data_IF_067920937799
#
_entry.id   IF_067920937799
#
_cell.length_a   1.000
_cell.length_b   1.000
_cell.length_c   1.000
_cell.angle_alpha   90.00
_cell.angle_beta   90.00
_cell.angle_gamma   90.00
#
_symmetry.space_group_name_H-M   'P 1'
#
loop_
_entity.id
_entity.type
_entity.pdbx_description
1 polymer ?
#
# COMPACT_ATOMS: atom_id res chain seq x y z
N UNK A 1 -7.22 -5.38 -0.17
CA UNK A 1 -7.55 -5.56 1.34
C UNK A 1 -6.83 -4.46 2.26
N UNK A 2 -7.57 -3.45 2.66
CA UNK A 2 -7.43 -2.50 3.10
C UNK A 2 -7.77 -3.10 5.09
N UNK A 3 -6.27 -3.10 5.66
CA UNK A 3 -6.63 -3.40 6.94
C UNK A 3 -6.92 -2.17 8.00
N UNK A 4 -8.15 -2.64 8.21
CA UNK A 4 -8.55 -1.34 9.66
C UNK A 4 -7.17 -0.95 10.59
N UNK A 5 -6.96 0.03 10.53
CA UNK A 5 -5.95 0.39 11.44
C UNK A 5 -6.54 0.56 12.39
N UNK A 6 -6.15 -0.37 13.93
CA UNK A 6 -6.55 -0.03 15.26
C UNK A 6 -7.14 0.93 15.89
N UNK A 7 -7.99 1.86 15.76
CA UNK A 7 -8.32 2.93 16.23
C UNK A 7 -8.82 2.41 17.74
N UNK A 8 -8.11 1.89 18.43
CA UNK A 8 -8.09 1.87 19.67
C UNK A 8 -7.67 2.86 20.59
N UNK A 9 -9.13 3.58 20.32
CA UNK A 9 -8.74 5.31 21.26
C UNK A 9 -8.36 4.50 22.89
N UNK A 10 -7.08 4.87 22.99
CA UNK A 10 -6.65 4.59 24.67
C UNK A 10 -7.44 5.12 25.26
N UNK A 11 -8.65 5.34 25.79
CA UNK A 11 -8.93 5.80 26.76
C UNK A 11 -7.98 5.35 27.86
N UNK A 12 -7.67 6.62 28.58
CA UNK A 12 -6.63 7.06 29.65
C UNK A 12 -7.35 6.65 30.51
N UNK A 13 -6.94 5.75 31.59
CA UNK A 13 -7.43 5.75 32.88
C UNK A 13 -7.99 7.03 33.15
N UNK A 14 -9.72 7.21 33.63
CA UNK A 14 -9.94 8.77 34.44
C UNK A 14 -9.13 9.18 35.29
N UNK A 15 -8.84 10.81 34.45
CA UNK A 15 -8.20 11.65 35.07
C UNK A 15 -8.32 11.50 36.53
N UNK A 16 -7.55 11.16 37.72
CA UNK A 16 -7.88 11.52 38.95
C UNK A 16 -6.80 12.89 38.73
N UNK A 17 -7.19 14.18 38.46
CA UNK A 17 -6.59 15.35 38.90
C UNK A 17 -6.99 15.35 40.18
N UNK A 18 -6.01 15.71 40.93
CA UNK A 18 -6.01 15.98 42.28
C UNK A 18 -6.32 17.63 42.28
N UNK A 19 -7.37 18.17 42.66
CA UNK A 19 -7.82 19.37 42.76
C UNK A 19 -6.61 20.34 43.30
N UNK A 20 -6.30 21.63 42.61
CA UNK A 20 -5.24 22.16 43.55
C UNK A 20 -6.21 22.79 44.89
N UNK A 21 -6.48 23.17 44.84
CA UNK A 21 -7.79 23.22 46.08
C UNK A 21 -6.82 22.48 47.31
N UNK A 22 -6.82 20.58 47.01
CA UNK A 22 -6.28 20.23 48.20
C UNK A 22 -4.50 20.15 48.37
N UNK A 23 -3.31 20.86 47.53
CA UNK A 23 -2.47 20.83 47.54
C UNK A 23 -2.20 21.95 48.15
N UNK A 24 -2.74 23.49 47.99
CA UNK A 24 -2.48 24.42 48.74
C UNK A 24 -3.75 24.83 49.47
N UNK A 25 -4.26 24.08 50.58
CA UNK A 25 -4.75 23.64 51.52
C UNK A 25 -3.67 24.26 52.94
N UNK A 26 -4.21 24.91 53.60
CA UNK A 26 -3.49 24.58 55.29
C UNK A 26 -3.75 24.12 55.99
N UNK A 27 -2.96 23.11 56.61
CA UNK A 27 -3.03 22.30 57.44
C UNK A 27 -3.36 22.80 58.80
N UNK A 28 -4.22 22.41 59.11
CA UNK A 28 -4.66 22.76 60.75
C UNK A 28 -4.39 22.06 61.77
N UNK A 29 -4.24 20.65 62.03
CA UNK A 29 -3.34 19.42 62.44
C UNK A 29 -2.30 18.72 61.79
N UNK A 30 -1.88 18.42 62.77
CA UNK A 30 -0.71 17.50 62.54
C UNK A 30 -0.99 16.76 62.01
N UNK A 31 -1.96 15.66 61.53
CA UNK A 31 -2.49 14.57 60.60
C UNK A 31 -2.34 14.88 59.49
N UNK A 32 -3.38 16.28 59.61
CA UNK A 32 -3.75 16.76 57.99
C UNK A 32 -2.44 17.29 57.27
N UNK A 33 -1.06 18.08 58.12
CA UNK A 33 0.08 18.38 57.76
C UNK A 33 0.98 16.88 57.08
N UNK A 34 1.02 15.55 57.74
CA UNK A 34 1.50 14.65 57.54
C UNK A 34 0.80 13.90 56.00
N UNK A 35 -0.45 13.99 56.08
CA UNK A 35 -1.25 13.80 54.70
C UNK A 35 -0.76 14.51 53.69
N UNK A 36 -0.82 15.90 53.41
CA UNK A 36 -0.75 16.98 52.79
C UNK A 36 0.94 16.49 52.35
N UNK A 37 1.72 16.31 52.87
CA UNK A 37 3.32 16.01 52.80
C UNK A 37 3.15 14.74 51.87
N UNK A 38 2.54 13.89 52.42
CA UNK A 38 2.62 12.49 51.66
C UNK A 38 1.88 12.44 49.97
N UNK A 39 0.67 13.43 49.79
CA UNK A 39 -0.53 14.06 48.85
C UNK A 39 0.79 14.72 47.94
N UNK A 40 2.07 15.77 48.40
CA UNK A 40 2.81 16.26 47.42
C UNK A 40 3.85 15.64 47.05
N UNK A 41 3.99 14.28 47.66
CA UNK A 41 5.56 13.16 46.97
C UNK A 41 4.73 11.98 46.35
N UNK A 42 3.61 11.82 46.75
CA UNK A 42 2.81 10.95 45.27
C UNK A 42 2.37 11.90 44.31
N UNK A 43 2.05 13.05 44.44
CA UNK A 43 1.66 14.04 43.18
C UNK A 43 2.92 14.14 41.96
N UNK A 44 4.07 14.12 43.06
CA UNK A 44 5.53 14.20 42.05
C UNK A 44 6.00 13.14 42.07
N UNK A 45 5.78 12.26 41.95
CA UNK A 45 6.01 10.72 41.46
C UNK A 45 5.09 10.41 40.49
N UNK A 46 4.29 10.46 40.76
CA UNK A 46 3.14 10.43 39.56
C UNK A 46 3.36 11.37 38.69
N UNK A 47 3.60 12.49 38.39
CA UNK A 47 3.98 13.25 37.47
C UNK A 47 5.04 13.35 36.56
N UNK A 48 6.02 12.43 37.32
CA UNK A 48 7.16 11.99 37.08
C UNK A 48 6.93 10.89 35.85
N UNK A 49 6.88 10.38 36.16
CA UNK A 49 6.03 9.01 35.13
C UNK A 49 5.17 8.89 34.52
N UNK A 50 4.09 10.27 34.60
CA UNK A 50 3.00 10.53 33.55
C UNK A 50 4.53 10.92 32.14
N UNK A 51 5.38 12.04 32.84
CA UNK A 51 5.81 12.41 31.43
C UNK A 51 6.77 11.63 31.10
N UNK A 52 7.57 10.84 31.46
CA UNK A 52 8.39 9.63 30.95
C UNK A 52 7.69 9.22 30.60
N UNK A 53 6.24 8.18 31.03
CA UNK A 53 5.67 7.51 29.96
C UNK A 53 4.63 8.35 28.36
N UNK A 54 4.41 9.34 28.54
CA UNK A 54 4.39 10.25 27.57
C UNK A 54 5.41 10.52 26.35
N UNK A 55 6.34 10.54 27.18
CA UNK A 55 8.03 11.21 26.29
C UNK A 55 8.44 9.38 25.22
N UNK A 56 7.76 8.78 26.41
CA UNK A 56 8.18 7.08 25.84
C UNK A 56 6.97 6.91 25.07
N UNK A 57 5.62 6.84 24.65
CA UNK A 57 4.59 6.88 23.82
C UNK A 57 5.11 7.88 22.71
N UNK A 58 5.46 8.88 22.88
CA UNK A 58 5.89 9.43 21.45
C UNK A 58 6.84 8.99 20.72
N UNK A 59 7.66 8.58 21.28
CA UNK A 59 9.38 7.82 21.30
C UNK A 59 9.17 7.01 19.91
N UNK A 60 8.15 5.59 20.63
CA UNK A 60 7.40 4.43 19.94
C UNK A 60 6.84 4.99 18.95
N UNK A 61 5.76 5.99 18.76
CA UNK A 61 5.00 6.18 17.51
C UNK A 61 6.09 6.74 16.87
N UNK A 62 7.17 7.72 16.97
CA UNK A 62 8.04 8.30 15.96
C UNK A 62 8.84 6.61 15.27
N UNK A 63 9.18 6.38 16.19
CA UNK A 63 10.17 4.79 16.11
C UNK A 63 9.37 4.21 14.84
N UNK A 64 8.10 4.06 15.15
CA UNK A 64 7.03 3.03 14.40
C UNK A 64 6.75 3.33 13.18
N UNK A 65 6.41 4.92 12.76
CA UNK A 65 6.41 5.80 11.52
C UNK A 65 8.02 5.63 10.73
N UNK A 66 9.42 5.29 11.47
CA UNK A 66 10.19 5.75 10.75
C UNK A 66 10.51 4.68 10.12
N UNK A 67 10.18 3.42 10.83
CA UNK A 67 10.19 1.94 10.24
C UNK A 67 9.33 1.60 9.24
N UNK A 68 8.31 2.17 9.29
CA UNK A 68 6.72 2.11 8.97
C UNK A 68 7.62 2.68 7.00
N UNK A 69 8.29 3.67 6.88
CA UNK A 69 8.68 3.94 5.93
C UNK A 69 10.02 3.47 5.49
N UNK A 70 10.98 3.15 6.27
CA UNK A 70 11.85 2.80 6.24
C UNK A 70 11.49 1.26 5.39
N UNK A 71 10.85 0.57 5.65
CA UNK A 71 10.50 -0.69 5.03
C UNK A 71 9.51 -0.60 3.92
N UNK A 72 8.80 0.43 3.34
CA UNK A 72 8.36 0.62 2.60
C UNK A 72 8.85 1.16 1.49
N UNK A 73 10.69 1.55 1.79
CA UNK A 73 11.46 2.25 0.64
C UNK A 73 12.28 0.73 -0.07
N UNK A 74 12.64 -0.46 0.89
CA UNK A 74 13.03 -1.47 1.34
C UNK A 74 12.23 -2.40 0.52
N UNK A 75 11.15 -2.55 0.69
CA UNK A 75 10.47 -3.68 -0.26
C UNK A 75 10.19 -3.57 -1.61
N UNK A 76 10.38 -2.33 -2.13
CA UNK A 76 10.35 -2.40 -3.88
C UNK A 76 11.80 -2.97 -4.15
N UNK A 77 12.40 -2.55 -3.43
CA UNK A 77 14.07 -3.27 -3.78
C UNK A 77 14.67 -4.60 -3.23
N UNK A 78 13.78 -5.22 -2.55
CA UNK A 78 13.63 -6.64 -2.24
C UNK A 78 12.91 -7.11 -3.64
N UNK A 79 11.61 -6.95 -3.36
CA UNK A 79 10.77 -7.29 -4.68
C UNK A 79 11.58 -7.26 -6.09
N UNK A 80 12.55 -6.59 -6.14
CA UNK A 80 13.25 -6.61 -7.73
C UNK A 80 14.55 -7.07 -7.38
N UNK A 81 15.31 -7.40 -6.66
CA UNK A 81 16.04 -8.51 -6.10
C UNK A 81 15.87 -9.84 -6.08
N UNK A 82 14.23 -9.89 -5.70
CA UNK A 82 13.99 -11.54 -5.66
C UNK A 82 13.85 -11.82 -7.34
N UNK A 83 12.83 -10.98 -7.64
CA UNK A 83 12.05 -10.91 -8.90
C UNK A 83 13.73 -11.38 -10.54
N UNK A 84 14.69 -10.53 -10.03
CA UNK A 84 16.13 -11.17 -10.62
C UNK A 84 16.42 -12.44 -10.36
N UNK A 85 16.21 -13.04 -9.50
CA UNK A 85 16.71 -14.13 -8.43
C UNK A 85 15.68 -15.35 -9.12
N UNK A 86 14.56 -14.77 -9.37
CA UNK A 86 13.58 -16.20 -9.43
C UNK A 86 13.30 -16.81 -11.57
N UNK A 87 14.02 -15.70 -12.29
CA UNK A 87 14.67 -16.09 -13.49
C UNK A 87 15.94 -17.47 -13.68
N UNK A 88 16.62 -17.34 -12.31
CA UNK A 88 17.71 -18.07 -11.97
C UNK A 88 17.12 -19.44 -11.84
N UNK A 89 17.27 -20.39 -12.35
CA UNK A 89 17.18 -21.98 -11.81
C UNK A 89 17.46 -22.18 -10.27
N UNK A 90 18.52 -21.58 -9.82
CA UNK A 90 18.71 -21.14 -8.68
C UNK A 90 18.64 -19.97 -8.04
N UNK A 91 17.60 -19.65 -7.61
CA UNK A 91 17.66 -17.96 -6.83
C UNK A 91 18.24 -17.35 -5.79
N UNK A 92 19.16 -18.98 -5.07
CA UNK A 92 19.54 -18.60 -4.24
C UNK A 92 21.27 -18.21 -3.97
N UNK A 93 21.37 -18.63 -5.32
CA UNK A 93 23.21 -18.42 -5.63
C UNK A 93 23.73 -19.16 -4.59
N UNK A 94 23.75 -19.95 -4.00
CA UNK A 94 23.83 -21.24 -3.36
C UNK A 94 24.55 -22.40 -4.55
N UNK A 95 25.56 -23.27 -3.99
CA UNK A 95 26.24 -24.09 -5.25
C UNK A 95 25.34 -25.15 -4.95
N UNK A 96 24.58 -26.20 -5.38
CA UNK A 96 23.69 -27.54 -4.98
C UNK A 96 24.43 -28.44 -5.97
N UNK A 97 24.60 -29.44 -5.75
CA UNK A 97 24.61 -30.68 -5.88
C UNK A 97 23.93 -31.25 -7.50
N UNK A 98 24.08 -31.13 -8.65
CA UNK A 98 23.70 -31.45 -9.92
C UNK A 98 23.04 -32.88 -9.69
N UNK A 99 23.37 -34.11 -9.21
CA UNK A 99 22.89 -35.36 -9.41
C UNK A 99 21.66 -35.80 -8.48
N UNK A 100 21.05 -34.79 -7.79
CA UNK A 100 20.11 -34.74 -7.27
C UNK A 100 18.15 -35.26 -7.87
N UNK A 101 17.59 -35.81 -7.38
CA UNK A 101 16.23 -36.00 -8.67
C UNK A 101 15.67 -34.55 -8.59
N UNK A 102 15.55 -33.76 -7.34
CA UNK A 102 15.16 -32.35 -7.24
C UNK A 102 15.79 -31.67 -8.26
N UNK A 103 16.88 -31.33 -8.28
CA UNK A 103 17.54 -30.98 -9.67
C UNK A 103 17.15 -31.33 -10.87
N UNK A 104 16.72 -32.28 -11.17
CA UNK A 104 16.30 -32.80 -12.45
C UNK A 104 15.10 -32.30 -12.98
N UNK A 105 14.41 -32.34 -11.75
CA UNK A 105 12.65 -32.13 -11.98
C UNK A 105 12.66 -30.29 -11.90
N UNK A 106 13.14 -29.65 -11.22
CA UNK A 106 13.29 -28.30 -11.22
C UNK A 106 13.97 -27.59 -12.86
N UNK A 107 14.88 -28.37 -12.98
CA UNK A 107 14.77 -28.08 -14.75
C UNK A 107 13.74 -28.42 -15.56
N UNK A 108 13.27 -29.55 -15.46
CA UNK A 108 12.04 -29.87 -16.81
C UNK A 108 11.26 -28.94 -16.15
N UNK A 109 10.69 -27.92 -14.84
CA UNK A 109 9.70 -27.29 -14.27
C UNK A 109 10.04 -25.73 -15.31
N UNK A 110 11.18 -25.63 -14.95
CA UNK A 110 12.03 -24.62 -15.89
C UNK A 110 11.61 -24.32 -17.19
N UNK A 111 12.16 -25.48 -18.07
CA UNK A 111 11.81 -25.29 -19.56
C UNK A 111 10.55 -25.32 -19.68
N UNK A 112 9.58 -26.21 -19.23
CA UNK A 112 7.89 -26.07 -19.10
C UNK A 112 7.80 -24.64 -19.18
N UNK A 113 7.78 -24.01 -18.30
CA UNK A 113 7.69 -22.85 -17.67
C UNK A 113 7.50 -21.74 -18.98
N UNK A 114 9.36 -22.19 -19.66
CA UNK A 114 9.74 -21.29 -20.59
C UNK A 114 9.26 -21.42 -22.01
N UNK A 115 8.66 -22.90 -22.21
CA UNK A 115 7.96 -23.27 -23.21
C UNK A 115 6.66 -22.75 -23.22
N UNK A 116 5.96 -22.77 -22.07
CA UNK A 116 4.43 -21.96 -21.92
C UNK A 116 4.48 -20.59 -22.14
N UNK A 117 5.73 -19.62 -21.89
CA UNK A 117 5.83 -18.43 -21.95
C UNK A 117 6.19 -17.98 -23.56
N UNK A 118 7.10 -18.56 -24.38
CA UNK A 118 6.50 -18.84 -26.09
C UNK A 118 5.38 -19.35 -26.93
N UNK A 119 4.79 -19.74 -26.14
CA UNK A 119 3.51 -20.48 -27.01
C UNK A 119 2.18 -18.92 -26.38
N UNK A 120 2.23 -18.87 -25.26
CA UNK A 120 1.54 -17.47 -24.66
C UNK A 120 2.02 -16.21 -25.39
N UNK A 121 3.17 -15.95 -25.70
CA UNK A 121 3.89 -14.79 -26.59
C UNK A 121 3.07 -15.09 -28.18
N UNK A 122 3.52 -15.90 -28.98
CA UNK A 122 3.01 -16.54 -30.01
C UNK A 122 1.17 -16.47 -29.92
N UNK A 123 0.06 -16.69 -29.03
CA UNK A 123 -0.58 -16.50 -29.45
C UNK A 123 -0.90 -14.69 -28.84
N UNK A 124 -0.41 -13.98 -27.88
CA UNK A 124 -0.49 -12.58 -28.20
C UNK A 124 -0.61 -11.68 -29.32
N UNK A 125 0.81 -12.38 -29.83
CA UNK A 125 1.43 -11.86 -30.95
C UNK A 125 -0.02 -11.74 -32.49
N UNK A 126 -0.55 -13.28 -32.36
CA UNK A 126 -1.68 -13.42 -32.94
C UNK A 126 -2.93 -12.56 -32.67
N UNK A 127 -3.15 -12.71 -31.97
CA UNK A 127 -4.33 -12.24 -31.03
C UNK A 127 -4.28 -10.35 -31.26
N UNK A 128 -3.28 -9.80 -31.46
CA UNK A 128 -3.08 -8.71 -31.39
C UNK A 128 -3.04 -8.06 -32.88
N UNK A 129 -2.28 -9.00 -34.04
CA UNK A 129 -2.36 -8.93 -35.59
C UNK A 129 -4.07 -8.92 -35.87
N UNK A 130 -4.88 -10.07 -35.01
CA UNK A 130 -6.13 -9.99 -35.72
C UNK A 130 -6.22 -8.54 -35.26
N UNK A 131 -6.70 -8.11 -34.14
CA UNK A 131 -7.52 -6.55 -33.36
C UNK A 131 -6.78 -5.44 -34.36
N UNK A 132 -5.75 -5.69 -34.73
CA UNK A 132 -5.19 -4.49 -35.40
C UNK A 132 -5.61 -4.83 -37.09
N UNK A 133 -6.13 -5.77 -37.69
CA UNK A 133 -6.32 -6.11 -38.94
C UNK A 133 -8.35 -5.89 -39.08
N UNK A 134 -8.82 -6.24 -37.87
CA UNK A 134 -10.05 -5.75 -37.70
C UNK A 134 -10.22 -4.43 -37.20
N UNK A 135 -9.59 -3.45 -37.13
CA UNK A 135 -9.60 -2.11 -36.66
C UNK A 135 -9.44 -1.32 -37.95
N UNK A 136 -8.03 -2.10 -38.81
CA UNK A 136 -8.02 -1.18 -39.89
C UNK A 136 -9.26 -1.48 -40.85
N UNK A 137 -9.96 -2.69 -41.03
CA UNK A 137 -11.36 -2.56 -41.43
C UNK A 137 -12.51 -2.41 -41.15
N UNK A 138 -12.60 -2.11 -39.83
CA UNK A 138 -13.54 -0.94 -39.06
C UNK A 138 -13.57 -0.01 -40.03
N UNK A 139 -12.28 0.54 -39.83
CA UNK A 139 -11.67 2.34 -39.84
C UNK A 139 -11.83 2.50 -41.39
N UNK A 140 -11.82 1.89 -42.66
CA UNK A 140 -11.87 1.78 -44.28
C UNK A 140 -13.81 1.55 -44.54
N UNK A 141 -14.35 1.13 -43.40
CA UNK A 141 -15.85 0.97 -43.66
C UNK A 141 -16.84 2.55 -43.03
N UNK A 142 -15.67 2.89 -41.56
CA UNK A 142 -16.04 4.02 -40.92
C UNK A 142 -15.87 5.19 -42.56
N UNK A 143 -14.89 5.47 -42.61
CA UNK A 143 -14.65 6.38 -43.95
C UNK A 143 -15.68 6.26 -44.23
N UNK A 144 -16.01 5.09 -45.33
CA UNK A 144 -16.95 5.06 -46.57
C UNK A 144 -18.29 5.48 -45.92
N UNK A 145 -18.52 5.07 -45.41
CA UNK A 145 -20.05 5.41 -44.36
C UNK A 145 -20.40 7.18 -44.26
N UNK A 146 -19.10 7.29 -43.34
CA UNK A 146 -19.36 9.26 -43.25
C UNK A 146 -19.13 9.88 -44.62
N UNK A 147 -18.04 9.26 -45.36
CA UNK A 147 -18.49 10.06 -47.32
C UNK A 147 -19.42 9.95 -48.00
N UNK A 148 -20.58 7.95 -47.60
CA UNK A 148 -22.12 8.21 -47.93
C UNK A 148 -22.60 9.72 -47.11
N UNK A 149 -22.98 9.91 -45.75
CA UNK A 149 -23.24 10.65 -44.93
C UNK A 149 -23.03 11.92 -45.39
N UNK A 150 -22.00 12.59 -45.72
CA UNK A 150 -21.55 13.77 -46.17
C UNK A 150 -22.26 14.42 -47.52
N UNK A 151 -22.43 12.90 -48.37
CA UNK A 151 -23.39 13.75 -49.94
C UNK A 151 -24.26 13.42 -49.87
N UNK A 152 -25.11 12.71 -48.40
CA UNK A 152 -26.68 13.02 -48.57
C UNK A 152 -26.54 14.02 -47.74
N UNK A 153 -25.57 14.65 -46.52
CA UNK A 153 -26.04 15.68 -45.94
C UNK A 153 -25.93 17.15 -46.85
N UNK A 154 -24.99 17.51 -48.03
CA UNK A 154 -24.63 18.11 -48.89
C UNK A 154 -26.40 18.10 -49.69
N UNK A 155 -26.34 17.26 -50.51
CA UNK A 155 -27.75 16.88 -50.87
C UNK A 155 -28.97 17.41 -50.30
N UNK A 156 -29.24 17.17 -48.84
CA UNK A 156 -30.40 17.59 -47.98
C UNK A 156 -30.36 19.15 -47.44
N UNK A 157 -29.04 19.43 -47.70
CA UNK A 157 -28.95 20.93 -47.23
C UNK A 157 -29.34 21.76 -48.41
N UNK A 158 -28.81 21.16 -50.35
CA UNK A 158 -29.26 22.03 -50.98
C UNK A 158 -30.33 22.03 -51.65
N UNK A 159 -31.48 20.75 -51.51
CA UNK A 159 -32.64 20.95 -50.92
C UNK A 159 -33.42 21.26 -50.82
N UNK A 160 -33.12 21.76 -49.15
CA UNK A 160 -33.60 22.87 -48.21
C UNK A 160 -33.67 23.65 -48.19
N UNK A 161 -32.63 24.67 -48.83
CA UNK A 161 -32.01 25.84 -49.61
C UNK A 161 -32.97 26.11 -50.86
N UNK A 162 -33.18 25.31 -51.66
CA UNK A 162 -34.09 25.38 -52.89
C UNK A 162 -35.53 25.56 -52.56
N UNK A 163 -35.92 25.18 -51.14
CA UNK A 163 -37.39 25.32 -50.22
C UNK A 163 -37.74 26.42 -49.75
N UNK A 164 -36.35 26.96 -49.26
CA UNK A 164 -36.39 28.12 -49.03
C UNK A 164 -36.41 29.77 -49.61
#
# INVERSE_FOLDING_TARGET
SSMPMPTSAVSLPGVWSVPNEMLTYQPVTRMEALLQALLHTAVGVHSAQRSSLLQAHATMVLQNTYCARVKGQLAPNEKKAKAGKAKRLMGDGMPQLLTGDEFYQRVVDHDDVAVQEQVQRGLWEEARGAYEAAVADWKRSEAARKGRNELLTSGWKSAVAAWE
#
